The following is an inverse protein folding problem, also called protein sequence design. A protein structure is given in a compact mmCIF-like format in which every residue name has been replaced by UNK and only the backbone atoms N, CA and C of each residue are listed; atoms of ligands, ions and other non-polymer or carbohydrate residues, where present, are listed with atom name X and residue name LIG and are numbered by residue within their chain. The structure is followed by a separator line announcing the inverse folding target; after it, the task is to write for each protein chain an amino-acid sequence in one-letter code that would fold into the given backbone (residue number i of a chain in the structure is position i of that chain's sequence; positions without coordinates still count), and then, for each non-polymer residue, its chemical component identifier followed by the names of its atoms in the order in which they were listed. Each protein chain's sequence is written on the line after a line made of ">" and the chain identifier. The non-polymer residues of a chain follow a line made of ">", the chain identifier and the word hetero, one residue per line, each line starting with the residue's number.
data_IF_282622575326
#
_entry.id   IF_282622575326
#
_cell.length_a   1.000
_cell.length_b   1.000
_cell.length_c   1.000
_cell.angle_alpha   90.00
_cell.angle_beta   90.00
_cell.angle_gamma   90.00
#
_symmetry.space_group_name_H-M   'P 1'
#
loop_
_entity.id
_entity.type
_entity.pdbx_description
1 polymer ?
#
# COMPACT_ATOMS: atom_id res chain seq x y z
N UNK A 1 36.45 -57.86 35.75
CA UNK A 1 35.02 -56.99 36.57
C UNK A 1 34.01 -56.73 36.22
N UNK A 2 32.82 -57.16 36.91
CA UNK A 2 31.74 -56.52 37.20
C UNK A 2 31.20 -55.01 35.80
N UNK A 3 30.44 -55.48 35.04
CA UNK A 3 28.83 -54.88 34.96
C UNK A 3 28.71 -53.80 34.48
N UNK A 4 27.80 -53.45 33.14
CA UNK A 4 26.58 -53.73 32.76
C UNK A 4 25.75 -52.21 33.18
N UNK A 5 25.48 -51.64 32.33
CA UNK A 5 24.03 -50.50 32.12
C UNK A 5 24.05 -49.59 30.91
N UNK A 6 23.51 -49.22 30.43
CA UNK A 6 22.01 -50.14 29.48
C UNK A 6 21.63 -50.00 28.12
N UNK A 7 21.51 -50.25 27.21
CA UNK A 7 20.99 -49.86 25.92
C UNK A 7 19.61 -50.35 25.38
N UNK A 8 19.10 -49.33 25.10
CA UNK A 8 17.73 -49.27 24.37
C UNK A 8 17.37 -49.54 23.22
N UNK A 9 16.92 -50.39 22.50
CA UNK A 9 16.46 -50.68 21.18
C UNK A 9 15.21 -51.28 20.96
N UNK A 10 13.95 -51.20 20.50
CA UNK A 10 13.03 -52.13 20.20
C UNK A 10 12.70 -52.18 18.99
N UNK A 11 12.97 -52.69 18.04
CA UNK A 11 12.20 -52.62 16.66
C UNK A 11 12.12 -54.09 16.07
N UNK A 12 11.23 -54.69 15.93
CA UNK A 12 10.37 -55.55 14.94
C UNK A 12 10.82 -57.36 15.16
N UNK A 13 9.20 -57.79 14.78
CA UNK A 13 8.91 -58.84 14.41
C UNK A 13 9.76 -59.82 15.09
N UNK A 14 7.66 -61.05 15.93
CA UNK A 14 8.26 -62.36 15.83
C UNK A 14 7.40 -62.72 15.06
N UNK A 15 7.29 -63.99 14.30
CA UNK A 15 6.67 -64.93 13.87
C UNK A 15 7.43 -66.05 14.68
N UNK A 16 6.18 -66.55 15.58
CA UNK A 16 6.16 -67.88 15.88
C UNK A 16 6.45 -69.33 15.82
N UNK A 17 7.55 -69.49 16.15
CA UNK A 17 8.16 -70.95 15.75
C UNK A 17 7.28 -72.20 16.05
N UNK A 18 7.27 -73.23 15.60
CA UNK A 18 6.85 -74.79 15.69
C UNK A 18 7.99 -75.36 16.86
N UNK A 19 6.96 -76.31 18.01
CA UNK A 19 7.65 -77.27 18.06
C UNK A 19 6.49 -78.63 18.73
N UNK A 20 7.37 -79.58 18.48
CA UNK A 20 6.48 -81.37 18.13
C UNK A 20 6.50 -81.57 19.65
N UNK A 21 5.16 -82.12 19.59
CA UNK A 21 4.81 -83.53 19.69
C UNK A 21 5.06 -83.97 21.32
N UNK A 22 4.47 -85.27 21.64
CA UNK A 22 3.11 -85.82 21.47
C UNK A 22 1.77 -86.73 21.72
N UNK A 23 1.01 -86.82 21.20
CA UNK A 23 0.10 -87.91 21.42
C UNK A 23 -1.21 -87.71 22.61
N UNK A 24 -2.17 -87.31 22.15
CA UNK A 24 -3.63 -88.48 22.08
C UNK A 24 -4.99 -88.07 21.66
N UNK A 25 -5.57 -89.04 20.94
CA UNK A 25 -6.77 -88.56 20.06
C UNK A 25 -8.07 -88.31 20.74
N UNK A 26 -9.01 -87.00 20.82
CA UNK A 26 -10.04 -87.51 20.78
C UNK A 26 -11.49 -86.28 20.33
N UNK A 27 -11.65 -86.96 19.07
CA UNK A 27 -13.40 -86.14 18.70
C UNK A 27 -13.40 -84.78 18.63
N UNK A 28 -13.44 -83.67 17.92
CA UNK A 28 -14.12 -82.50 17.65
C UNK A 28 -15.47 -83.02 17.39
N UNK A 29 -16.72 -82.06 17.76
CA UNK A 29 -17.96 -82.80 17.99
C UNK A 29 -18.27 -81.71 16.42
N UNK A 30 -18.41 -81.82 15.52
CA UNK A 30 -19.93 -81.71 13.96
C UNK A 30 -20.16 -80.50 14.14
N UNK A 31 -20.73 -80.27 15.89
CA UNK A 31 -22.08 -79.21 16.37
C UNK A 31 -21.16 -77.66 15.99
N UNK A 32 -19.78 -77.63 16.91
CA UNK A 32 -18.71 -76.66 17.06
C UNK A 32 -18.21 -75.82 15.41
N UNK A 33 -18.84 -76.72 14.21
CA UNK A 33 -17.93 -76.43 12.53
C UNK A 33 -19.43 -75.95 12.14
N UNK A 34 -19.99 -76.05 12.60
CA UNK A 34 -21.85 -76.23 11.91
C UNK A 34 -22.15 -74.02 12.44
N UNK A 35 -21.95 -74.04 13.82
CA UNK A 35 -21.58 -72.78 14.22
C UNK A 35 -20.83 -72.12 14.01
N UNK A 36 -19.92 -72.14 13.17
CA UNK A 36 -18.80 -71.77 13.00
C UNK A 36 -19.23 -71.08 11.38
N UNK A 37 -20.14 -72.21 10.59
CA UNK A 37 -20.36 -71.93 9.07
C UNK A 37 -21.53 -70.92 9.50
N UNK A 38 -22.09 -71.20 10.04
CA UNK A 38 -23.63 -70.17 10.30
C UNK A 38 -23.34 -68.63 10.54
N UNK A 39 -22.01 -68.58 11.46
CA UNK A 39 -21.39 -67.18 11.88
C UNK A 39 -21.21 -66.44 10.76
N UNK A 40 -19.90 -67.14 9.83
CA UNK A 40 -19.54 -66.93 8.52
C UNK A 40 -20.65 -66.48 7.72
N UNK A 41 -21.69 -67.23 7.46
CA UNK A 41 -23.05 -66.63 6.30
C UNK A 41 -23.30 -65.46 7.04
N UNK A 42 -24.19 -65.66 8.11
CA UNK A 42 -24.16 -64.56 8.85
C UNK A 42 -23.12 -63.19 8.60
N UNK A 43 -22.20 -63.12 8.53
CA UNK A 43 -21.34 -61.91 8.48
C UNK A 43 -20.99 -61.66 6.70
N UNK A 44 -21.76 -62.73 5.88
CA UNK A 44 -21.46 -62.50 4.60
C UNK A 44 -22.56 -61.81 4.27
N UNK A 45 -23.91 -62.14 4.65
CA UNK A 45 -25.21 -61.49 4.50
C UNK A 45 -25.16 -60.01 5.04
N UNK A 46 -24.35 -59.57 5.93
CA UNK A 46 -24.29 -58.46 6.96
C UNK A 46 -23.10 -57.58 5.72
N UNK A 47 -22.34 -57.98 5.26
CA UNK A 47 -21.48 -57.81 3.91
C UNK A 47 -21.87 -57.25 2.89
N UNK A 48 -22.69 -57.87 2.48
CA UNK A 48 -23.53 -57.98 1.36
C UNK A 48 -24.87 -56.32 1.78
N UNK A 49 -25.44 -56.71 2.63
CA UNK A 49 -26.46 -55.69 2.76
C UNK A 49 -25.44 -54.45 3.05
N UNK A 50 -24.51 -53.84 3.66
CA UNK A 50 -23.37 -52.88 3.93
C UNK A 50 -23.33 -52.75 2.07
N UNK A 51 -22.91 -53.47 1.60
CA UNK A 51 -22.16 -53.15 -0.13
C UNK A 51 -23.30 -52.45 -0.94
N UNK A 52 -24.72 -53.52 -0.93
CA UNK A 52 -26.10 -52.90 -1.74
C UNK A 52 -26.23 -51.44 -1.43
N UNK A 53 -26.36 -50.79 0.52
CA UNK A 53 -26.64 -49.17 0.86
C UNK A 53 -25.80 -48.31 0.04
N UNK A 54 -24.34 -49.10 -0.05
CA UNK A 54 -23.38 -48.40 -0.47
C UNK A 54 -23.71 -48.19 -2.22
N UNK A 55 -23.85 -49.00 -2.62
CA UNK A 55 -24.42 -49.11 -3.75
C UNK A 55 -25.57 -48.02 -4.53
N UNK A 56 -26.67 -48.21 -3.52
CA UNK A 56 -28.06 -47.15 -3.59
C UNK A 56 -27.51 -45.54 -3.30
N UNK A 57 -26.70 -45.50 -2.61
CA UNK A 57 -26.30 -44.09 -2.45
C UNK A 57 -25.73 -43.32 -3.42
N UNK A 58 -24.59 -44.27 -3.95
CA UNK A 58 -24.14 -44.14 -5.30
C UNK A 58 -24.59 -43.83 -6.47
N UNK A 59 -25.61 -44.47 -6.43
CA UNK A 59 -26.88 -44.68 -7.76
C UNK A 59 -27.09 -43.03 -7.67
N UNK A 60 -28.07 -42.72 -6.12
CA UNK A 60 -28.53 -41.51 -6.39
C UNK A 60 -27.80 -40.58 -6.26
N UNK A 61 -26.59 -40.76 -5.88
CA UNK A 61 -25.33 -39.61 -6.15
C UNK A 61 -25.27 -39.05 -8.10
N UNK A 62 -25.63 -40.09 -8.42
CA UNK A 62 -25.15 -39.90 -9.78
C UNK A 62 -26.45 -39.88 -10.59
N UNK A 63 -27.45 -39.85 -10.04
CA UNK A 63 -28.87 -39.47 -10.86
C UNK A 63 -29.24 -37.68 -10.46
N UNK A 64 -28.32 -37.49 -9.43
CA UNK A 64 -28.19 -36.07 -8.93
C UNK A 64 -27.47 -35.18 -9.97
N UNK A 65 -26.69 -35.97 -10.29
CA UNK A 65 -25.69 -35.16 -11.06
C UNK A 65 -26.01 -35.27 -12.61
N UNK A 66 -26.59 -36.41 -13.20
CA UNK A 66 -27.82 -36.11 -14.10
C UNK A 66 -28.55 -35.18 -14.61
N UNK A 67 -28.97 -35.11 -13.50
CA UNK A 67 -30.22 -33.74 -13.41
C UNK A 67 -29.23 -32.36 -13.82
N UNK A 68 -28.02 -32.31 -13.31
CA UNK A 68 -27.21 -31.27 -13.03
C UNK A 68 -26.97 -31.15 -14.55
N UNK A 69 -26.26 -31.92 -15.14
CA UNK A 69 -26.07 -31.92 -16.30
C UNK A 69 -26.92 -31.78 -17.96
N UNK A 70 -28.26 -31.73 -17.60
CA UNK A 70 -29.46 -31.28 -18.03
C UNK A 70 -30.09 -29.74 -18.08
N UNK A 71 -28.74 -29.05 -18.03
CA UNK A 71 -29.15 -27.67 -17.90
C UNK A 71 -28.54 -26.98 -19.39
N UNK A 72 -29.94 -26.94 -19.80
CA UNK A 72 -29.74 -27.08 -21.59
C UNK A 72 -28.57 -25.61 -22.03
N UNK A 73 -27.90 -26.52 -23.31
CA UNK A 73 -26.77 -25.37 -23.59
C UNK A 73 -26.98 -23.96 -23.72
N UNK A 74 -28.19 -23.49 -24.02
CA UNK A 74 -28.74 -22.36 -24.51
C UNK A 74 -29.73 -21.47 -23.57
N UNK A 75 -29.45 -21.92 -22.17
CA UNK A 75 -29.68 -21.21 -21.29
C UNK A 75 -28.50 -20.62 -20.15
N UNK A 76 -27.05 -21.33 -20.47
CA UNK A 76 -26.18 -20.39 -20.35
C UNK A 76 -25.27 -19.57 -21.14
N UNK A 77 -25.97 -20.50 -22.50
CA UNK A 77 -25.51 -18.68 -23.52
C UNK A 77 -26.33 -17.32 -23.25
N UNK A 78 -27.83 -17.73 -23.08
CA UNK A 78 -28.40 -16.80 -22.82
C UNK A 78 -28.01 -15.68 -21.38
N UNK A 79 -27.77 -16.47 -20.32
CA UNK A 79 -26.96 -15.85 -19.52
C UNK A 79 -25.70 -15.25 -19.87
N UNK A 80 -24.70 -15.91 -20.43
CA UNK A 80 -23.27 -15.01 -21.08
C UNK A 80 -23.36 -14.03 -21.63
N UNK A 81 -24.84 -13.87 -22.50
CA UNK A 81 -24.92 -12.81 -23.36
C UNK A 81 -25.52 -11.74 -22.41
N UNK A 82 -26.64 -12.24 -21.75
CA UNK A 82 -26.78 -10.64 -20.27
C UNK A 82 -25.47 -10.26 -20.17
N UNK A 83 -25.01 -11.08 -19.36
CA UNK A 83 -23.50 -10.69 -18.44
C UNK A 83 -23.16 -9.78 -19.93
N UNK A 84 -22.46 -10.34 -20.66
CA UNK A 84 -21.77 -9.24 -21.72
C UNK A 84 -22.26 -8.22 -21.86
N UNK A 85 -24.05 -7.97 -22.14
CA UNK A 85 -24.38 -7.04 -22.25
C UNK A 85 -24.31 -6.00 -21.10
N UNK A 86 -24.25 -6.37 -20.03
CA UNK A 86 -24.28 -5.32 -18.93
C UNK A 86 -23.05 -4.84 -18.92
N UNK A 87 -21.26 -6.21 -18.93
CA UNK A 87 -20.65 -5.36 -19.00
C UNK A 87 -20.04 -4.77 -20.27
N UNK A 88 -20.84 -4.66 -21.11
CA UNK A 88 -20.96 -3.38 -22.32
C UNK A 88 -20.85 -2.00 -22.18
N UNK A 89 -22.05 -2.12 -21.52
CA UNK A 89 -23.08 -0.99 -20.27
C UNK A 89 -21.93 -0.32 -19.61
N UNK A 90 -21.63 -0.82 -18.58
CA UNK A 90 -20.36 -0.65 -17.78
C UNK A 90 -19.21 -0.06 -18.52
N UNK A 91 -18.84 -0.56 -19.33
CA UNK A 91 -17.63 -0.41 -19.88
C UNK A 91 -17.92 0.90 -20.98
N UNK A 92 -18.94 1.12 -21.56
CA UNK A 92 -19.58 2.24 -22.20
C UNK A 92 -19.84 3.48 -21.24
N UNK A 93 -20.33 3.08 -20.45
CA UNK A 93 -20.66 3.95 -19.05
C UNK A 93 -19.38 4.51 -18.54
N UNK A 94 -18.32 4.10 -18.00
CA UNK A 94 -16.90 4.22 -17.31
C UNK A 94 -16.02 5.31 -18.54
N UNK A 95 -16.00 4.61 -20.10
CA UNK A 95 -15.67 5.32 -21.20
C UNK A 95 -16.08 7.33 -21.09
N UNK A 96 -17.44 6.98 -21.30
CA UNK A 96 -18.16 8.28 -21.48
C UNK A 96 -17.74 8.89 -19.69
N UNK A 97 -17.75 8.66 -18.58
CA UNK A 97 -17.04 9.29 -17.31
C UNK A 97 -15.66 9.48 -17.80
N UNK A 98 -14.66 8.68 -18.21
CA UNK A 98 -13.61 9.07 -18.64
C UNK A 98 -13.47 10.84 -19.37
N UNK A 99 -14.14 10.33 -20.47
CA UNK A 99 -13.85 11.21 -21.26
C UNK A 99 -14.47 12.60 -20.40
N UNK A 100 -15.84 12.90 -19.91
CA UNK A 100 -16.04 14.01 -19.63
C UNK A 100 -15.25 14.03 -18.40
N UNK A 101 -14.51 13.55 -17.61
CA UNK A 101 -13.30 13.99 -16.57
C UNK A 101 -11.87 14.42 -17.61
N UNK A 102 -11.46 13.52 -18.81
CA UNK A 102 -10.67 14.44 -19.43
C UNK A 102 -10.88 15.52 -20.46
N UNK A 103 -12.06 15.89 -20.75
CA UNK A 103 -12.44 17.02 -21.56
C UNK A 103 -12.78 18.41 -19.69
N UNK A 104 -13.39 18.24 -18.69
CA UNK A 104 -13.24 18.91 -17.71
C UNK A 104 -11.69 19.40 -17.63
N UNK A 105 -10.77 18.42 -17.27
CA UNK A 105 -9.33 18.53 -17.20
C UNK A 105 -9.00 19.57 -18.53
N UNK A 106 -8.51 19.31 -19.54
CA UNK A 106 -8.53 20.04 -20.52
C UNK A 106 -9.23 21.34 -20.71
N UNK A 107 -10.58 21.80 -20.25
CA UNK A 107 -10.68 23.36 -19.98
C UNK A 107 -10.57 24.03 -18.51
N UNK A 108 -10.13 23.15 -18.06
CA UNK A 108 -9.42 24.18 -16.77
C UNK A 108 -8.09 24.06 -16.47
N UNK A 109 -7.28 23.56 -17.84
CA UNK A 109 -5.99 22.87 -17.35
C UNK A 109 -5.31 22.46 -16.14
N UNK A 110 -6.11 21.46 -15.63
CA UNK A 110 -6.14 20.43 -14.66
C UNK A 110 -4.75 19.64 -14.95
N UNK A 111 -3.92 19.89 -14.19
CA UNK A 111 -2.73 19.00 -14.08
C UNK A 111 -2.23 17.71 -12.68
N UNK A 112 -2.93 16.98 -12.87
CA UNK A 112 -2.53 15.90 -11.19
C UNK A 112 -0.64 15.41 -11.78
N UNK A 113 -0.13 15.28 -10.57
CA UNK A 113 1.02 14.40 -11.00
C UNK A 113 1.48 13.84 -9.45
N UNK A 114 1.86 12.51 -10.20
CA UNK A 114 2.40 11.56 -8.33
C UNK A 114 3.79 11.45 -8.91
N UNK A 115 4.98 11.78 -7.57
CA UNK A 115 6.04 11.31 -7.53
C UNK A 115 6.65 10.50 -6.19
N UNK A 116 6.85 9.43 -6.71
CA UNK A 116 7.11 8.41 -5.45
C UNK A 116 9.02 7.98 -5.61
N UNK A 117 9.56 7.65 -4.32
CA UNK A 117 11.12 7.80 -4.46
C UNK A 117 11.01 6.51 -2.83
N UNK A 118 11.40 5.29 -3.20
CA UNK A 118 11.06 4.13 -2.30
C UNK A 118 12.70 4.05 -2.06
N UNK A 119 13.22 3.98 -0.85
CA UNK A 119 14.74 3.74 -0.07
C UNK A 119 14.45 2.55 0.63
N UNK A 120 15.65 1.66 0.67
CA UNK A 120 16.24 1.05 1.78
C UNK A 120 17.57 1.67 2.28
N UNK A 121 17.98 1.34 3.87
CA UNK A 121 18.46 2.31 4.35
C UNK A 121 19.27 1.20 5.55
N UNK A 122 20.77 0.36 5.17
CA UNK A 122 21.53 -0.05 6.25
C UNK A 122 22.20 1.17 6.62
N UNK A 123 22.53 0.74 8.28
CA UNK A 123 23.44 1.37 9.29
C UNK A 123 23.69 0.58 10.44
N UNK A 124 25.62 0.46 10.32
CA UNK A 124 25.90 -0.63 11.18
C UNK A 124 25.70 0.84 12.41
N UNK A 125 25.42 -0.36 13.65
CA UNK A 125 25.36 0.61 15.00
C UNK A 125 24.70 2.08 14.72
N UNK A 126 23.29 2.18 13.89
CA UNK A 126 22.36 2.90 13.83
C UNK A 126 20.90 3.44 14.31
N UNK A 127 20.88 2.11 15.07
CA UNK A 127 20.01 2.20 16.54
C UNK A 127 20.30 3.24 17.81
N UNK A 128 18.92 3.88 18.09
CA UNK A 128 18.73 4.72 19.46
C UNK A 128 20.21 4.14 20.60
N UNK A 129 20.18 2.95 20.53
CA UNK A 129 21.46 2.31 21.54
C UNK A 129 22.77 2.29 21.09
N UNK A 130 23.36 2.41 19.97
CA UNK A 130 24.50 2.74 19.17
C UNK A 130 25.29 1.41 19.33
N UNK A 131 24.28 -0.03 19.30
CA UNK A 131 24.79 -1.08 19.66
C UNK A 131 24.71 -2.49 18.82
N UNK A 132 23.33 -1.97 18.26
CA UNK A 132 22.20 -2.59 16.91
C UNK A 132 22.57 -1.92 15.20
N UNK A 133 22.34 -2.83 14.36
CA UNK A 133 22.30 -2.23 13.17
C UNK A 133 20.89 -1.79 13.05
N UNK A 134 21.21 -1.23 12.03
CA UNK A 134 19.51 0.00 11.30
C UNK A 134 19.37 -1.16 10.35
N UNK A 135 18.47 -1.25 9.98
CA UNK A 135 17.51 -1.87 8.33
C UNK A 135 16.48 -1.13 8.54
N UNK A 136 15.71 0.10 7.59
CA UNK A 136 14.73 0.65 7.02
C UNK A 136 14.44 0.20 6.15
N UNK A 137 13.14 0.10 5.70
CA UNK A 137 12.53 0.24 4.19
C UNK A 137 11.46 1.39 4.48
N UNK A 138 12.09 2.12 3.87
CA UNK A 138 11.05 3.81 3.59
C UNK A 138 10.47 4.34 2.82
N UNK A 139 9.35 4.91 2.20
CA UNK A 139 8.98 5.70 1.15
C UNK A 139 9.85 7.23 1.66
N UNK A 140 10.92 7.21 0.76
CA UNK A 140 11.65 8.60 0.86
C UNK A 140 10.85 10.11 0.73
N UNK A 141 10.29 9.74 -0.55
CA UNK A 141 9.28 10.96 -0.54
C UNK A 141 8.04 10.04 -1.38
N UNK A 142 6.61 10.72 -0.81
CA UNK A 142 5.86 10.39 -1.39
C UNK A 142 4.94 11.73 -2.02
N UNK A 143 5.07 12.43 -3.05
CA UNK A 143 4.53 13.93 -3.13
C UNK A 143 2.95 13.45 -3.96
N UNK A 144 1.95 13.99 -4.12
CA UNK A 144 0.93 14.22 -4.82
C UNK A 144 0.12 15.79 -5.01
N UNK A 145 0.37 16.42 -6.32
CA UNK A 145 -0.13 17.69 -6.70
C UNK A 145 -1.05 17.96 -7.97
N UNK A 146 -1.74 18.52 -7.29
CA UNK A 146 -3.13 19.45 -8.56
C UNK A 146 -3.00 20.35 -8.33
N UNK A 147 -3.33 20.72 -9.79
CA UNK A 147 -3.19 22.41 -10.08
C UNK A 147 -4.24 23.03 -10.95
N UNK A 148 -4.12 23.76 -11.75
CA UNK A 148 -4.73 24.78 -12.65
C UNK A 148 -5.77 25.33 -12.80
N UNK A 149 -6.63 25.80 -13.36
CA UNK A 149 -7.66 27.45 -14.00
C UNK A 149 -8.71 27.29 -13.55
N UNK A 150 -9.49 27.81 -12.68
CA UNK A 150 -10.78 27.91 -12.43
C UNK A 150 -11.90 29.09 -13.26
N UNK A 151 -10.64 30.13 -13.62
CA UNK A 151 -10.79 31.08 -14.48
C UNK A 151 -9.97 31.42 -15.31
N UNK A 152 -9.53 32.35 -16.36
CA UNK A 152 -8.38 32.58 -17.28
C UNK A 152 -7.29 33.72 -16.09
N UNK A 153 -7.62 33.86 -15.22
CA UNK A 153 -7.17 35.02 -13.91
C UNK A 153 -7.26 34.22 -12.98
N UNK A 154 -7.91 33.04 -12.52
CA UNK A 154 -8.05 32.25 -11.27
C UNK A 154 -7.57 31.11 -11.32
N UNK A 155 -6.30 30.85 -10.59
CA UNK A 155 -5.94 29.34 -10.74
C UNK A 155 -5.23 28.99 -9.42
N UNK A 156 -5.05 27.54 -9.26
CA UNK A 156 -4.32 27.07 -7.86
C UNK A 156 -3.64 25.70 -7.91
N UNK A 157 -2.92 25.59 -6.83
CA UNK A 157 -2.09 24.27 -6.69
C UNK A 157 -2.13 23.69 -4.75
N UNK A 158 -2.25 22.44 -5.26
CA UNK A 158 -1.93 22.13 -4.14
C UNK A 158 -1.47 20.33 -4.40
N UNK A 159 -0.26 20.24 -3.13
CA UNK A 159 0.28 19.18 -2.99
C UNK A 159 0.27 18.83 -1.90
N UNK A 160 0.17 17.64 -1.50
CA UNK A 160 0.10 16.63 -0.87
C UNK A 160 1.79 15.73 -0.19
N UNK A 161 2.44 15.72 0.79
CA UNK A 161 3.56 15.18 0.78
C UNK A 161 3.54 14.47 2.22
N UNK A 162 4.10 12.86 1.95
CA UNK A 162 4.51 12.38 3.17
C UNK A 162 6.19 12.26 2.72
N UNK A 163 6.90 12.54 3.87
CA UNK A 163 8.67 12.26 3.53
C UNK A 163 9.30 11.67 4.64
N UNK A 164 9.92 10.14 4.30
CA UNK A 164 10.84 8.96 5.31
C UNK A 164 9.39 8.73 5.62
N UNK A 165 8.42 7.86 5.08
CA UNK A 165 7.34 7.31 5.57
C UNK A 165 8.02 5.89 6.33
N UNK A 166 7.67 5.24 7.32
CA UNK A 166 8.51 4.18 7.18
C UNK A 166 9.72 4.44 8.35
N UNK A 167 10.03 5.15 8.15
CA UNK A 167 11.62 5.14 8.98
C UNK A 167 11.48 5.11 10.32
N UNK A 168 11.93 4.55 10.61
CA UNK A 168 12.49 4.22 12.16
C UNK A 168 12.78 5.44 12.91
N UNK A 169 11.82 6.00 14.27
CA UNK A 169 12.27 7.25 15.17
C UNK A 169 11.15 8.04 14.21
N UNK A 170 10.39 8.32 13.41
CA UNK A 170 9.66 9.40 12.69
C UNK A 170 8.70 9.32 12.99
N UNK A 171 7.59 8.46 13.29
CA UNK A 171 6.60 8.25 13.83
C UNK A 171 5.32 8.98 14.51
N UNK A 172 6.33 9.95 15.01
CA UNK A 172 5.56 11.25 15.43
C UNK A 172 5.50 12.64 14.52
N UNK A 173 4.36 12.36 13.15
CA UNK A 173 4.38 13.46 12.30
C UNK A 173 4.00 15.18 12.58
N UNK A 174 5.17 15.85 12.18
CA UNK A 174 5.00 17.34 12.58
C UNK A 174 4.54 17.74 11.68
N UNK A 175 3.98 19.19 11.04
CA UNK A 175 3.84 19.98 10.36
C UNK A 175 4.60 20.06 9.35
N UNK A 176 4.41 18.82 8.56
CA UNK A 176 4.80 18.63 7.68
C UNK A 176 6.22 17.55 7.16
N UNK A 177 6.70 17.20 8.17
CA UNK A 177 8.39 16.29 8.95
C UNK A 177 7.88 15.07 9.80
N UNK A 178 7.96 13.76 9.04
CA UNK A 178 7.54 12.19 10.03
C UNK A 178 6.64 11.54 8.87
N UNK A 179 5.76 10.31 10.04
CA UNK A 179 5.39 9.34 8.35
C UNK A 179 4.33 9.33 8.42
N UNK A 180 3.72 11.24 8.41
CA UNK A 180 2.42 11.41 8.28
C UNK A 180 2.37 11.81 6.85
N UNK A 181 0.90 11.61 6.10
CA UNK A 181 1.18 12.56 4.88
C UNK A 181 0.37 13.93 5.61
N UNK A 182 1.01 15.41 4.82
CA UNK A 182 0.82 16.81 4.98
C UNK A 182 0.42 17.41 3.78
N UNK A 183 -0.33 18.65 4.42
CA UNK A 183 -0.57 19.34 3.07
C UNK A 183 1.03 20.12 3.06
N UNK A 184 1.45 20.30 1.90
CA UNK A 184 2.61 21.03 1.96
C UNK A 184 2.46 22.27 1.05
N UNK A 185 1.69 22.19 -0.14
CA UNK A 185 1.66 23.61 -0.66
C UNK A 185 0.17 23.79 -1.21
N UNK A 186 -0.90 24.91 -0.04
CA UNK A 186 -2.02 24.92 -1.33
C UNK A 186 -2.43 26.30 -0.98
N UNK A 187 -2.46 27.31 -2.27
CA UNK A 187 -2.50 27.93 -2.48
C UNK A 187 -3.29 28.16 -3.70
N UNK A 188 -4.12 29.78 -4.19
CA UNK A 188 -4.60 30.37 -5.26
C UNK A 188 -4.13 31.53 -5.46
N UNK A 189 -3.73 31.75 -7.17
CA UNK A 189 -3.55 32.91 -7.34
C UNK A 189 -4.70 34.02 -8.10
N UNK A 190 -4.44 35.11 -8.41
CA UNK A 190 -5.29 36.34 -8.97
C UNK A 190 -3.90 36.68 -10.03
N UNK A 191 -4.44 36.79 -11.33
CA UNK A 191 -3.34 36.77 -12.40
C UNK A 191 -4.24 37.99 -13.10
N UNK A 192 -3.51 39.70 -12.79
CA UNK A 192 -3.47 40.73 -13.45
C UNK A 192 -2.99 41.00 -15.04
N UNK A 193 -1.96 40.71 -14.92
CA UNK A 193 -1.18 40.50 -16.07
C UNK A 193 0.32 39.87 -15.47
N UNK A 194 1.22 39.49 -17.08
CA UNK A 194 2.43 38.83 -16.74
C UNK A 194 3.53 39.78 -15.03
N UNK A 195 3.39 40.75 -15.39
CA UNK A 195 4.17 41.67 -14.26
C UNK A 195 3.28 41.84 -12.83
N UNK A 196 2.18 41.31 -12.75
CA UNK A 196 1.69 41.86 -11.60
C UNK A 196 0.62 40.23 -11.78
N UNK A 197 1.21 39.94 -10.19
CA UNK A 197 -0.16 38.56 -9.89
C UNK A 197 -0.13 38.68 -8.48
N UNK A 198 -1.14 38.29 -7.94
CA UNK A 198 -1.27 38.01 -6.38
C UNK A 198 -1.26 36.55 -6.36
N UNK A 199 -0.34 36.15 -4.93
CA UNK A 199 -0.44 34.55 -4.80
C UNK A 199 -0.98 34.32 -3.36
N UNK A 200 -2.15 33.74 -2.90
CA UNK A 200 -2.54 33.39 -0.82
C UNK A 200 -2.13 32.09 -0.69
N UNK A 201 -2.28 31.64 0.66
CA UNK A 201 -2.48 30.50 0.99
C UNK A 201 -0.80 30.14 1.56
N UNK A 202 -0.89 28.80 1.71
CA UNK A 202 0.30 27.98 2.05
C UNK A 202 1.65 27.92 0.96
N UNK A 203 2.60 28.25 0.83
CA UNK A 203 3.70 28.45 0.13
C UNK A 203 5.20 28.64 0.26
N UNK A 204 6.34 28.28 -0.56
CA UNK A 204 7.22 29.05 -0.25
C UNK A 204 7.95 30.64 -0.31
N UNK A 205 7.97 30.63 0.85
CA UNK A 205 8.88 32.32 1.40
C UNK A 205 9.29 32.74 0.16
N UNK A 206 9.80 33.58 -1.03
CA UNK A 206 9.78 33.80 -1.80
C UNK A 206 11.72 34.76 -1.53
N UNK A 207 12.47 34.13 -0.23
CA UNK A 207 13.33 34.34 0.05
C UNK A 207 14.80 33.91 -0.51
N UNK A 208 14.84 32.93 -0.65
CA UNK A 208 15.68 32.08 -1.39
C UNK A 208 15.46 31.66 -2.73
N UNK A 209 16.76 31.23 -3.87
CA UNK A 209 16.51 31.15 -4.96
C UNK A 209 16.03 29.33 -5.20
N UNK A 210 16.83 28.67 -4.28
CA UNK A 210 16.34 27.23 -4.02
C UNK A 210 14.85 26.80 -3.82
N UNK A 211 14.31 27.80 -3.49
CA UNK A 211 12.92 27.45 -3.66
C UNK A 211 12.39 28.22 -4.50
N UNK A 212 11.54 26.99 -5.48
CA UNK A 212 10.42 27.07 -6.39
C UNK A 212 11.80 26.80 -7.38
N UNK A 213 12.87 26.76 -7.49
CA UNK A 213 13.56 26.50 -8.74
C UNK A 213 14.52 25.12 -8.81
N UNK A 214 14.53 24.79 -7.52
CA UNK A 214 15.60 23.84 -7.44
C UNK A 214 13.88 22.05 -7.12
N UNK A 215 14.53 21.27 -7.46
CA UNK A 215 13.32 20.03 -7.13
C UNK A 215 14.45 19.36 -6.16
N UNK A 216 13.50 18.58 -5.21
CA UNK A 216 14.83 17.72 -4.60
C UNK A 216 14.34 16.12 -5.38
N UNK A 217 14.02 16.46 -6.33
CA UNK A 217 13.82 15.10 -7.91
C UNK A 217 15.50 15.39 -8.73
N UNK A 218 16.02 16.64 -8.89
CA UNK A 218 17.45 16.84 -9.66
C UNK A 218 18.35 16.76 -8.72
N UNK A 219 18.35 16.56 -7.56
CA UNK A 219 19.15 16.34 -6.74
C UNK A 219 19.73 14.95 -6.94
N UNK A 220 20.85 14.73 -6.52
CA UNK A 220 21.26 13.06 -6.36
C UNK A 220 21.17 12.67 -5.07
N UNK A 221 20.81 10.78 -4.89
CA UNK A 221 20.19 10.50 -4.08
C UNK A 221 20.86 11.05 -2.63
N UNK A 222 21.73 11.50 -2.23
CA UNK A 222 22.80 11.74 -1.39
C UNK A 222 22.75 13.34 -0.89
N UNK A 223 22.74 14.37 -2.00
CA UNK A 223 23.02 15.72 -2.07
C UNK A 223 21.95 16.36 -0.84
N UNK A 224 20.74 15.73 -0.79
CA UNK A 224 19.96 16.91 0.09
C UNK A 224 20.10 15.80 1.43
N UNK A 225 21.03 16.88 2.90
CA UNK A 225 21.08 16.09 3.39
C UNK A 225 20.32 15.75 4.41
N UNK A 226 20.03 14.53 5.23
CA UNK A 226 18.74 13.76 5.68
C UNK A 226 18.15 15.09 6.79
N UNK A 227 18.97 16.46 7.16
CA UNK A 227 18.63 17.50 8.22
C UNK A 227 18.25 18.67 7.22
N UNK A 228 18.20 18.41 6.02
CA UNK A 228 17.23 18.99 5.23
C UNK A 228 15.53 18.89 4.77
N UNK A 229 15.14 19.86 6.10
CA UNK A 229 13.45 19.14 6.49
C UNK A 229 12.89 18.95 8.06
N UNK A 230 13.65 20.33 8.23
CA UNK A 230 13.40 20.41 10.21
C UNK A 230 12.13 21.63 10.30
N UNK A 231 11.23 20.60 11.38
CA UNK A 231 10.33 21.58 12.09
C UNK A 231 11.28 23.15 12.70
N UNK A 232 12.01 23.11 12.70
CA UNK A 232 13.50 24.46 13.57
C UNK A 232 12.87 24.97 11.88
N UNK A 233 12.18 26.15 12.14
CA UNK A 233 12.62 27.16 11.61
C UNK A 233 13.59 28.03 12.34
N UNK A 234 14.41 28.26 11.52
CA UNK A 234 15.40 29.71 11.59
C UNK A 234 15.82 30.68 11.28
N UNK A 235 16.17 32.03 11.81
CA UNK A 235 16.08 33.54 11.20
C UNK A 235 16.41 33.02 9.36
N UNK A 236 17.31 32.30 9.11
CA UNK A 236 17.34 32.00 7.49
C UNK A 236 16.84 31.34 6.78
N UNK A 237 15.66 30.55 7.89
CA UNK A 237 14.94 28.75 7.17
C UNK A 237 13.41 29.20 7.37
N UNK A 238 12.76 29.71 6.61
CA UNK A 238 11.67 29.93 7.14
C UNK A 238 10.85 28.19 7.82
N UNK A 239 10.05 28.13 8.78
CA UNK A 239 9.26 26.41 9.60
C UNK A 239 8.32 26.31 8.46
N UNK A 240 7.97 25.43 8.45
CA UNK A 240 7.12 24.38 7.98
C UNK A 240 7.69 23.95 6.73
N UNK A 241 9.01 23.61 6.68
CA UNK A 241 9.85 23.23 5.38
C UNK A 241 10.16 24.17 4.50
N UNK A 242 10.55 25.64 4.61
CA UNK A 242 10.72 26.47 3.64
C UNK A 242 9.34 27.34 3.38
N UNK A 243 8.38 26.79 3.86
CA UNK A 243 6.80 27.78 3.54
C UNK A 243 6.34 28.40 4.95
N UNK A 244 5.43 28.97 4.53
CA UNK A 244 4.66 30.03 5.51
C UNK A 244 3.49 30.07 4.84
N UNK A 245 2.10 30.39 5.68
CA UNK A 245 1.13 31.11 5.39
C UNK A 245 0.99 32.36 5.06
N UNK A 246 0.59 32.71 3.84
CA UNK A 246 0.36 34.78 3.39
C UNK A 246 -0.02 34.93 1.92
N UNK A 247 0.76 35.69 1.82
CA UNK A 247 0.46 36.40 0.76
C UNK A 247 1.77 36.64 -0.22
N UNK A 248 1.77 36.37 -1.30
CA UNK A 248 2.93 36.56 -2.33
C UNK A 248 2.55 37.58 -3.70
N UNK A 249 3.08 39.20 -3.69
CA UNK A 249 3.08 39.55 -5.11
C UNK A 249 4.07 39.28 -6.02
N UNK A 250 3.84 38.88 -7.02
CA UNK A 250 5.27 38.73 -8.08
C UNK A 250 5.00 39.25 -9.36
N UNK A 251 5.89 39.03 -10.13
CA UNK A 251 5.41 39.33 -11.69
C UNK A 251 6.51 39.57 -12.44
N UNK A 252 6.94 39.93 -13.79
CA UNK A 252 8.09 39.45 -14.80
C UNK A 252 7.70 41.10 -15.30
N UNK A 253 8.86 42.11 -15.30
CA UNK A 253 8.59 43.19 -15.85
C UNK A 253 10.09 43.14 -16.66
N UNK A 254 9.82 44.06 -17.92
CA UNK A 254 10.63 43.94 -19.02
C UNK A 254 10.53 42.35 -20.11
N UNK A 255 9.38 42.03 -20.22
CA UNK A 255 9.17 40.72 -21.06
C UNK A 255 10.13 39.69 -20.01
N UNK A 256 10.48 39.89 -18.67
CA UNK A 256 11.02 38.71 -18.13
C UNK A 256 12.15 38.92 -17.53
N UNK A 257 12.88 40.13 -18.26
CA UNK A 257 14.36 40.56 -17.71
C UNK A 257 14.68 40.48 -16.55
N UNK A 258 13.46 41.15 -15.44
CA UNK A 258 13.37 40.99 -14.00
C UNK A 258 12.45 40.50 -13.75
N UNK A 259 12.75 39.96 -12.24
CA UNK A 259 11.39 39.07 -11.77
C UNK A 259 11.64 39.50 -10.49
N UNK A 260 10.04 40.20 -9.80
CA UNK A 260 10.67 40.21 -8.39
C UNK A 260 9.08 39.73 -8.19
N UNK A 261 9.37 38.95 -6.35
CA UNK A 261 8.46 38.24 -5.66
C UNK A 261 8.40 39.09 -4.12
N UNK A 262 7.81 39.33 -3.84
CA UNK A 262 7.21 40.04 -2.35
C UNK A 262 6.18 39.29 -1.73
N UNK A 263 6.79 39.10 -0.41
CA UNK A 263 5.93 38.44 0.80
C UNK A 263 5.78 38.69 1.45
N UNK A 264 4.15 38.62 2.30
CA UNK A 264 4.30 38.90 4.02
C UNK A 264 3.32 37.75 3.90
N UNK A 265 3.39 37.15 5.26
CA UNK A 265 3.13 35.98 5.87
C UNK A 265 3.39 35.83 7.41
N UNK A 266 2.68 34.69 7.90
CA UNK A 266 2.68 34.69 9.28
C UNK A 266 3.43 34.60 10.81
N UNK A 267 4.81 33.91 9.84
CA UNK A 267 6.00 34.24 10.36
C UNK A 267 6.17 33.09 11.20
N UNK A 268 7.25 33.03 12.54
CA UNK A 268 7.03 31.96 13.52
C UNK A 268 5.90 31.84 14.79
N UNK A 269 5.57 30.60 14.33
CA UNK A 269 4.23 30.16 14.95
C UNK A 269 5.05 29.70 16.63
N UNK A 270 5.80 30.75 17.43
CA UNK A 270 6.13 30.47 18.68
C UNK A 270 6.66 31.48 19.94
N UNK A 271 5.83 31.33 20.78
CA UNK A 271 5.95 32.26 22.15
C UNK A 271 7.02 32.58 22.27
N UNK A 272 8.20 31.78 22.36
CA UNK A 272 9.98 32.17 22.69
C UNK A 272 10.64 32.86 21.43
N UNK A 273 10.26 32.38 20.13
CA UNK A 273 11.07 32.75 19.12
C UNK A 273 10.06 33.89 18.42
N UNK A 274 8.91 34.01 18.17
CA UNK A 274 8.35 35.42 17.98
C UNK A 274 7.41 35.64 19.16
N UNK A 275 7.65 35.69 20.18
CA UNK A 275 6.10 36.25 21.26
C UNK A 275 5.50 37.10 21.11
N UNK A 276 5.52 38.33 20.04
CA UNK A 276 4.99 39.50 19.69
C UNK A 276 4.19 39.13 18.39
N UNK A 277 4.11 37.57 17.91
CA UNK A 277 3.07 37.06 16.39
C UNK A 277 3.19 38.21 15.21
N UNK A 278 4.91 38.52 15.37
CA UNK A 278 5.35 39.36 13.97
C UNK A 278 4.87 38.87 12.57
N UNK A 279 4.32 39.68 11.59
CA UNK A 279 4.28 38.99 10.23
C UNK A 279 5.65 38.96 9.97
N UNK A 280 6.44 38.06 9.27
CA UNK A 280 7.55 38.15 8.06
C UNK A 280 7.27 38.75 6.77
N UNK A 281 7.69 39.36 6.71
CA UNK A 281 8.01 40.00 5.27
C UNK A 281 9.34 39.03 4.34
N UNK A 282 9.14 39.16 3.16
CA UNK A 282 10.51 38.34 2.36
C UNK A 282 10.22 39.20 1.02
N UNK A 283 11.14 39.28 0.57
CA UNK A 283 12.00 39.86 -0.95
C UNK A 283 12.65 38.71 -1.72
N UNK A 284 12.48 38.63 -3.24
CA UNK A 284 13.67 38.60 -4.10
C UNK A 284 13.36 39.07 -5.69
N UNK A 285 14.49 39.39 -6.16
CA UNK A 285 14.73 40.16 -7.01
C UNK A 285 15.74 39.11 -7.89
N UNK A 286 15.30 39.07 -9.01
CA UNK A 286 16.36 38.23 -10.16
C UNK A 286 16.46 38.49 -11.92
N UNK A 287 17.43 38.84 -11.91
CA UNK A 287 17.78 39.85 -13.13
C UNK A 287 18.02 38.55 -14.33
N UNK A 288 17.38 38.62 -15.17
CA UNK A 288 17.70 37.64 -16.29
C UNK A 288 18.77 38.50 -17.41
N UNK A 289 19.85 37.89 -17.70
CA UNK A 289 20.55 38.53 -18.57
C UNK A 289 20.81 38.22 -20.03
N UNK A 290 20.56 36.66 -20.44
CA UNK A 290 20.83 35.61 -20.91
C UNK A 290 19.21 35.19 -21.64
#
# INVERSE_FOLDING_TARGET
>A
MRRLAAMTALTFLTAGLIFLHPNLVFAQSKDAEIEMLKKKIEEIEQRRDAELEILKNRIMVLEKETKKQTVSPQTEVEELKTTVSELKTKVDEQHFSFERVARFMEEHKLKAGLRLQTWYQFMEDGKKSGTKNLNDFMLRRFYFYLSGEVTPKIGFFAHIAGDRIGQDGLDNSSVGLGSGIAVRDAWIYYNLNESFKIQMGRMYVPFTRSFGTTSTFTLLPLELPFNQGGVRGSIFYASKVGRDDGMVLWGNLFKGLLQYRLGMSEGVESNTDNPNDNLRFSGRVSLNLL
#
